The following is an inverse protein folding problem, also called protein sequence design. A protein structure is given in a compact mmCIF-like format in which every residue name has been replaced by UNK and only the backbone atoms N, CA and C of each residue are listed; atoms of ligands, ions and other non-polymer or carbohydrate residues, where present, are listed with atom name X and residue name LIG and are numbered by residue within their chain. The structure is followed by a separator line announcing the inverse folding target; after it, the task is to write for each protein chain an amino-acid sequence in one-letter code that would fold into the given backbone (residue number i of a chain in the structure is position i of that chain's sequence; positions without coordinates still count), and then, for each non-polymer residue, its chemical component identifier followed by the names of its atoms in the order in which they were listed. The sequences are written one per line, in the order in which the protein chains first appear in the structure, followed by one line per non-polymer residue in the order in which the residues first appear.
data_IF_187036681957
#
_entry.id   IF_187036681957
#
_cell.length_a   1.000
_cell.length_b   1.000
_cell.length_c   1.000
_cell.angle_alpha   90.00
_cell.angle_beta   90.00
_cell.angle_gamma   90.00
#
_symmetry.space_group_name_H-M   'P 1'
#
loop_
_entity.id
_entity.type
_entity.pdbx_description
1 polymer ?
#
# COMPACT_ATOMS: atom_id res chain seq x y z
N UNK A 1 14.14 -1.18 10.61
CA UNK A 1 14.59 -0.08 11.40
C UNK A 1 13.53 0.00 12.91
N UNK A 2 14.70 0.05 13.82
CA UNK A 2 14.57 -0.21 14.61
C UNK A 2 13.56 1.49 15.82
N UNK A 3 12.55 1.06 17.11
CA UNK A 3 12.19 2.01 17.19
C UNK A 3 13.34 3.00 18.17
N UNK A 4 13.51 4.21 17.72
CA UNK A 4 14.42 5.00 18.33
C UNK A 4 14.18 5.07 20.22
N UNK A 5 13.14 4.61 20.87
CA UNK A 5 12.93 4.50 22.68
C UNK A 5 11.91 3.11 22.36
N UNK A 6 13.00 2.27 23.17
CA UNK A 6 12.18 0.97 23.48
C UNK A 6 11.85 0.00 22.71
N UNK A 7 13.06 -0.13 21.81
CA UNK A 7 12.97 -1.15 20.85
C UNK A 7 12.91 -2.52 21.01
N UNK A 8 13.26 -2.67 22.07
CA UNK A 8 12.72 -4.11 23.03
C UNK A 8 11.35 -4.36 23.43
N UNK A 9 10.51 -3.84 23.41
CA UNK A 9 9.25 -3.43 24.00
C UNK A 9 8.09 -3.11 23.62
N UNK A 10 8.50 -2.28 21.95
CA UNK A 10 7.64 -1.64 21.34
C UNK A 10 7.42 -2.57 19.79
N UNK A 11 6.10 -2.43 19.48
CA UNK A 11 5.51 -3.81 18.33
C UNK A 11 6.28 -3.32 17.45
N UNK A 12 6.08 -4.19 16.33
CA UNK A 12 6.55 -4.35 14.76
C UNK A 12 5.84 -4.09 13.77
N UNK A 13 5.64 -3.04 13.09
CA UNK A 13 5.05 -2.52 11.96
C UNK A 13 5.20 -2.99 10.71
N UNK A 14 4.81 -3.87 9.91
CA UNK A 14 5.36 -4.49 8.59
C UNK A 14 4.58 -3.13 7.82
N UNK A 15 5.84 -2.59 6.72
CA UNK A 15 4.98 -1.47 5.97
C UNK A 15 5.34 -2.26 4.41
N UNK A 16 4.20 -1.74 3.85
CA UNK A 16 4.10 -2.55 2.63
C UNK A 16 4.45 -0.94 1.71
N UNK A 17 4.94 -1.35 0.67
CA UNK A 17 4.72 -0.29 -0.76
C UNK A 17 3.38 -0.51 -1.64
N UNK A 18 3.30 0.49 -2.32
CA UNK A 18 1.41 0.16 -3.29
C UNK A 18 2.09 -0.44 -4.71
N UNK A 19 1.19 0.99 -5.67
CA UNK A 19 1.23 0.46 -7.26
C UNK A 19 0.21 -0.18 -7.75
N UNK A 20 0.34 -1.89 -7.99
CA UNK A 20 1.10 -2.15 -7.80
C UNK A 20 2.78 -2.31 -8.18
N UNK A 21 3.68 -2.50 -7.46
CA UNK A 21 4.79 -3.51 -7.84
C UNK A 21 5.91 -2.25 -7.66
N UNK A 22 5.58 -1.75 -6.61
CA UNK A 22 6.40 0.02 -5.98
C UNK A 22 7.01 -0.36 -5.08
N UNK A 23 8.26 -0.28 -5.15
CA UNK A 23 9.30 -0.57 -3.48
C UNK A 23 8.51 0.49 -2.56
N UNK A 24 8.76 -0.48 -1.38
CA UNK A 24 8.44 -0.22 0.05
C UNK A 24 9.63 1.03 0.78
N UNK A 25 10.64 0.69 -0.27
CA UNK A 25 11.76 1.71 -0.07
C UNK A 25 11.60 2.85 -0.28
N UNK A 26 10.57 3.29 -1.22
CA UNK A 26 9.99 4.67 -1.18
C UNK A 26 8.92 5.01 0.21
N UNK A 27 8.71 4.31 0.34
CA UNK A 27 7.71 4.83 2.00
C UNK A 27 9.41 5.10 3.06
N UNK A 28 10.14 4.27 2.94
CA UNK A 28 11.49 4.58 3.83
C UNK A 28 11.68 6.05 3.41
N UNK A 29 12.24 6.17 2.47
CA UNK A 29 13.06 7.78 1.50
C UNK A 29 12.09 8.77 1.38
N UNK A 30 10.82 8.30 1.49
CA UNK A 30 9.80 9.83 1.17
C UNK A 30 8.47 10.15 1.76
N UNK A 31 8.80 9.00 2.67
CA UNK A 31 7.13 9.00 3.35
C UNK A 31 7.98 8.66 5.12
N UNK A 32 7.40 7.71 5.68
CA UNK A 32 7.19 7.52 6.90
C UNK A 32 8.79 7.08 7.49
N UNK A 33 9.53 6.83 6.90
CA UNK A 33 10.69 6.75 7.53
C UNK A 33 11.94 7.43 8.01
N UNK A 34 12.93 7.55 8.29
CA UNK A 34 13.17 8.29 9.47
C UNK A 34 13.90 9.10 9.21
N UNK A 35 14.91 9.13 7.63
CA UNK A 35 14.81 10.08 7.01
C UNK A 35 13.97 10.20 5.43
N UNK A 36 14.22 11.63 5.42
CA UNK A 36 13.73 11.71 3.61
C UNK A 36 14.75 12.29 3.05
N UNK A 37 14.25 11.96 1.92
CA UNK A 37 15.26 13.00 0.50
C UNK A 37 14.62 14.52 0.20
N UNK A 38 15.41 15.07 0.25
CA UNK A 38 14.84 16.50 -0.27
C UNK A 38 14.72 16.67 -1.84
N UNK A 39 13.46 17.05 -2.35
CA UNK A 39 13.60 17.18 -3.85
C UNK A 39 13.78 18.72 -4.00
N UNK A 40 14.49 18.43 -5.30
CA UNK A 40 15.01 20.00 -5.89
C UNK A 40 16.65 20.17 -5.64
N UNK A 41 17.00 19.32 -5.01
CA UNK A 41 18.69 19.76 -4.77
C UNK A 41 19.40 18.43 -5.70
N UNK A 42 20.24 18.59 -6.50
CA UNK A 42 21.10 18.06 -6.99
C UNK A 42 21.87 16.63 -6.17
N UNK A 43 22.21 17.51 -4.83
CA UNK A 43 22.94 16.23 -3.84
C UNK A 43 22.08 15.92 -3.34
N UNK A 44 22.70 14.27 -3.06
CA UNK A 44 22.06 13.54 -2.20
C UNK A 44 22.23 13.73 -0.78
N UNK A 45 20.54 14.42 0.01
CA UNK A 45 21.02 15.28 1.05
C UNK A 45 19.28 14.44 1.99
N UNK A 46 19.82 14.08 2.89
CA UNK A 46 18.40 13.16 3.83
C UNK A 46 18.67 13.72 5.06
N UNK A 47 17.23 14.36 5.11
CA UNK A 47 16.83 15.11 6.63
C UNK A 47 16.39 14.54 7.54
N UNK A 48 16.36 14.35 8.58
CA UNK A 48 15.34 13.60 9.60
C UNK A 48 13.96 13.90 10.00
N UNK A 49 13.34 13.07 9.84
CA UNK A 49 11.99 12.69 9.85
C UNK A 49 11.43 13.25 11.26
N UNK A 50 11.07 14.18 11.72
CA UNK A 50 10.16 14.20 12.92
C UNK A 50 8.97 13.07 13.28
N UNK A 51 8.26 13.31 12.12
CA UNK A 51 6.97 12.22 12.39
C UNK A 51 7.23 10.95 11.96
N UNK A 52 8.42 10.37 11.82
CA UNK A 52 8.64 9.25 11.41
C UNK A 52 7.67 7.84 12.41
N UNK A 53 7.11 7.18 11.53
CA UNK A 53 7.01 5.71 11.80
C UNK A 53 7.45 4.62 13.10
N UNK A 54 9.10 4.84 12.80
CA UNK A 54 9.75 3.88 13.78
C UNK A 54 9.89 4.68 15.16
N UNK A 55 9.26 6.05 15.21
CA UNK A 55 9.23 6.18 16.88
C UNK A 55 7.92 5.72 17.18
N UNK A 56 7.09 4.95 16.80
CA UNK A 56 5.67 4.47 17.38
C UNK A 56 6.01 2.84 17.57
N UNK A 57 6.88 1.99 16.63
CA UNK A 57 7.38 0.79 16.58
C UNK A 57 8.71 0.64 15.99
N UNK A 58 9.04 -0.70 15.68
CA UNK A 58 9.65 -0.94 15.02
C UNK A 58 9.31 -1.55 13.18
N UNK A 59 10.03 -1.06 12.93
CA UNK A 59 9.26 -0.86 11.31
C UNK A 59 10.14 -1.76 10.47
N UNK A 60 9.47 -2.95 9.76
CA UNK A 60 9.96 -3.59 8.72
C UNK A 60 9.28 -2.86 7.15
N UNK A 61 10.28 -2.33 6.47
CA UNK A 61 9.78 -2.29 5.30
C UNK A 61 10.02 -3.43 3.90
N UNK A 62 8.49 -3.56 3.84
CA UNK A 62 8.87 -5.32 2.87
C UNK A 62 8.55 -4.97 1.38
N UNK A 63 9.48 -5.59 0.45
CA UNK A 63 9.46 -5.35 -1.15
C UNK A 63 8.69 -6.38 -1.29
N UNK A 64 7.60 -6.36 -1.88
CA UNK A 64 6.38 -7.32 -2.41
C UNK A 64 6.02 -6.54 -3.73
N UNK A 65 5.31 -7.31 -4.55
CA UNK A 65 5.35 -9.24 -4.95
C UNK A 65 6.88 -9.35 -5.22
N UNK A 66 7.54 -10.41 -5.49
CA UNK A 66 8.98 -10.65 -5.90
C UNK A 66 8.78 -9.85 -7.58
N UNK A 67 10.26 -9.40 -7.55
CA UNK A 67 10.42 -8.50 -8.59
C UNK A 67 9.86 -7.00 -8.58
N UNK A 68 9.60 -6.71 -7.14
CA UNK A 68 9.87 -5.04 -6.83
C UNK A 68 10.71 -4.71 -6.06
N UNK A 69 11.93 -4.02 -6.63
CA UNK A 69 12.56 -3.28 -6.20
C UNK A 69 14.03 -3.98 -5.97
N UNK A 70 14.34 -4.64 -4.65
CA UNK A 70 15.78 -5.89 -4.73
C UNK A 70 15.25 -7.22 -4.43
N UNK A 71 13.60 -7.03 -4.20
CA UNK A 71 12.94 -8.66 -4.02
C UNK A 71 13.33 -9.16 -5.61
N UNK A 72 14.28 -9.83 -5.62
CA UNK A 72 14.14 -11.33 -6.64
C UNK A 72 13.02 -12.66 -6.83
N UNK A 73 12.50 -12.77 -8.60
CA UNK A 73 11.96 -13.78 -9.08
C UNK A 73 13.07 -14.48 -8.99
N UNK A 74 12.76 -15.96 -9.21
CA UNK A 74 13.34 -17.27 -9.89
C UNK A 74 12.88 -17.84 -11.06
N UNK A 75 11.53 -17.51 -10.78
CA UNK A 75 10.88 -18.64 -12.02
C UNK A 75 9.87 -17.74 -12.42
N UNK A 76 10.60 -17.93 -13.81
CA UNK A 76 9.76 -17.13 -15.20
C UNK A 76 8.82 -17.28 -14.93
N UNK A 77 8.05 -18.41 -14.81
CA UNK A 77 6.52 -18.90 -15.13
C UNK A 77 5.26 -18.18 -13.93
N UNK A 78 6.06 -17.67 -12.96
CA UNK A 78 5.12 -16.97 -11.62
C UNK A 78 4.07 -16.18 -12.62
N UNK A 79 2.51 -16.22 -11.33
CA UNK A 79 1.97 -15.44 -12.16
C UNK A 79 1.51 -14.90 -10.87
N UNK A 80 1.67 -13.61 -11.16
CA UNK A 80 1.32 -12.31 -10.24
C UNK A 80 0.04 -12.19 -9.94
N UNK A 81 -0.61 -12.40 -8.24
CA UNK A 81 -1.83 -12.52 -8.14
C UNK A 81 -1.84 -11.72 -6.62
N UNK A 82 -3.06 -11.11 -6.10
CA UNK A 82 -3.29 -10.68 -5.24
C UNK A 82 -2.89 -12.06 -3.92
N UNK A 83 -3.45 -12.91 -4.40
CA UNK A 83 -3.51 -14.11 -3.72
C UNK A 83 -2.28 -15.01 -3.52
N UNK A 84 -1.37 -14.86 -4.70
CA UNK A 84 -0.24 -15.78 -4.52
C UNK A 84 0.72 -14.01 -3.62
N UNK A 85 0.71 -13.36 -3.68
CA UNK A 85 1.63 -12.15 -2.79
C UNK A 85 1.10 -12.01 -1.69
N UNK A 86 -0.42 -12.09 -1.59
CA UNK A 86 -0.66 -12.38 0.00
C UNK A 86 0.03 -13.79 0.94
N UNK A 87 0.16 -14.49 -0.07
CA UNK A 87 0.32 -16.25 0.17
C UNK A 87 2.54 -16.17 0.42
N UNK A 88 2.96 -15.68 -0.32
CA UNK A 88 4.47 -15.28 -0.73
C UNK A 88 4.72 -14.15 0.79
N UNK A 89 3.64 -13.39 0.34
CA UNK A 89 4.18 -12.16 1.97
C UNK A 89 4.01 -13.19 3.67
N UNK A 90 3.26 -13.46 3.74
CA UNK A 90 3.03 -14.46 5.31
C UNK A 90 4.05 -15.65 5.24
N UNK A 91 4.67 -15.95 4.09
CA UNK A 91 5.80 -17.28 4.12
C UNK A 91 7.07 -16.35 4.23
N UNK A 92 7.40 -14.77 3.79
CA UNK A 92 8.38 -13.69 4.03
C UNK A 92 8.39 -13.62 5.29
N UNK A 93 6.99 -13.29 5.99
CA UNK A 93 7.10 -12.65 7.22
C UNK A 93 7.63 -13.72 8.61
N UNK A 94 6.48 -15.35 8.18
CA UNK A 94 7.36 -16.13 9.30
C UNK A 94 8.56 -16.34 9.53
N UNK A 95 9.31 -16.47 7.60
CA UNK A 95 10.56 -16.82 7.58
C UNK A 95 11.49 -15.76 8.31
N UNK A 96 11.22 -14.26 8.19
CA UNK A 96 11.88 -13.03 8.94
C UNK A 96 11.47 -13.76 10.39
N UNK A 97 10.43 -14.01 11.00
CA UNK A 97 10.32 -13.75 12.36
C UNK A 97 11.22 -14.90 13.24
N UNK A 98 11.60 -15.94 12.16
CA UNK A 98 12.06 -17.76 12.34
C UNK A 98 13.61 -17.03 12.48
N UNK A 99 14.27 -15.93 11.72
CA UNK A 99 15.20 -15.37 12.22
C UNK A 99 15.82 -14.43 12.60
N UNK A 100 14.18 -13.79 13.10
CA UNK A 100 14.65 -12.70 14.50
C UNK A 100 13.85 -12.98 15.16
N UNK A 101 14.11 -13.96 16.27
CA UNK A 101 13.16 -14.80 17.37
C UNK A 101 12.39 -13.65 18.54
N UNK A 102 13.43 -12.76 18.71
CA UNK A 102 12.97 -11.84 19.57
C UNK A 102 11.82 -10.81 19.41
N UNK A 103 11.28 -11.13 17.88
CA UNK A 103 10.04 -10.32 17.32
C UNK A 103 8.48 -11.33 17.40
N UNK A 104 9.40 -12.83 17.58
CA UNK A 104 7.86 -13.76 17.60
C UNK A 104 6.21 -13.47 18.81
N UNK A 105 6.97 -13.12 19.67
CA UNK A 105 5.68 -12.87 20.76
C UNK A 105 5.66 -10.92 20.67
N UNK A 106 5.89 -10.31 19.71
CA UNK A 106 5.45 -8.81 19.52
C UNK A 106 4.16 -8.73 18.59
N UNK A 107 3.50 -7.41 19.53
CA UNK A 107 2.61 -7.02 18.39
C UNK A 107 2.85 -6.89 17.19
N UNK A 108 2.02 -7.39 15.91
CA UNK A 108 2.24 -6.70 14.65
C UNK A 108 1.33 -6.06 13.77
N UNK A 109 1.41 -5.35 13.50
CA UNK A 109 0.75 -4.08 12.59
C UNK A 109 0.93 -3.71 11.28
N UNK A 110 0.42 -4.02 10.02
CA UNK A 110 0.43 -4.00 8.93
C UNK A 110 -0.55 -2.39 8.51
N UNK A 111 0.84 -1.73 7.47
CA UNK A 111 0.77 -0.38 7.76
C UNK A 111 1.07 -0.84 5.97
N UNK A 112 0.48 0.09 5.27
CA UNK A 112 0.42 0.49 3.80
C UNK A 112 -0.30 1.57 3.09
N UNK A 113 0.00 1.72 1.59
CA UNK A 113 -0.39 3.14 0.82
C UNK A 113 -1.08 2.46 -0.19
N UNK A 114 -1.78 3.31 -0.70
CA UNK A 114 -2.47 2.71 -2.33
C UNK A 114 -3.01 1.48 -2.49
N UNK A 115 -2.31 0.81 -4.06
CA UNK A 115 -2.44 -0.15 -3.93
C UNK A 115 -1.86 -1.57 -2.55
N UNK A 116 -1.68 -1.09 -1.47
CA UNK A 116 -1.59 -2.00 -0.45
C UNK A 116 -3.15 -2.13 0.57
N UNK A 117 -3.71 -1.44 -0.26
CA UNK A 117 -5.89 -1.81 -0.13
C UNK A 117 -6.15 -2.90 -0.06
N UNK A 118 -4.97 -3.53 -1.27
CA UNK A 118 -5.12 -5.27 -1.62
C UNK A 118 -4.69 -5.94 -0.86
N UNK A 119 -3.03 -5.71 -0.84
CA UNK A 119 -2.27 -6.46 -0.19
C UNK A 119 -2.03 -6.78 1.03
N UNK A 120 -2.63 -5.65 1.93
CA UNK A 120 -2.54 -5.73 3.41
C UNK A 120 -3.90 -6.73 3.84
N UNK A 121 -4.72 -6.68 3.31
CA UNK A 121 -6.14 -7.16 3.78
C UNK A 121 -5.62 -8.87 2.99
N UNK A 122 -5.10 -9.61 2.19
CA UNK A 122 -4.87 -10.33 1.18
C UNK A 122 -4.52 -11.44 2.45
N UNK A 123 -2.86 -10.67 2.58
CA UNK A 123 -1.58 -10.57 4.05
C UNK A 123 -2.35 -11.14 5.07
N UNK A 124 -3.58 -9.96 5.48
CA UNK A 124 -3.90 -10.14 7.08
C UNK A 124 -5.22 -11.89 7.20
N UNK A 125 -5.83 -12.23 5.89
CA UNK A 125 -6.75 -12.91 5.94
C UNK A 125 -5.70 -14.30 6.21
N UNK A 126 -4.72 -14.12 5.11
CA UNK A 126 -3.50 -15.51 4.99
C UNK A 126 -2.93 -15.73 6.69
N UNK A 127 -2.51 -14.92 7.31
CA UNK A 127 -2.47 -14.52 8.83
C UNK A 127 -2.93 -15.41 9.86
N UNK A 128 -4.48 -15.16 9.84
CA UNK A 128 -5.74 -15.51 10.44
C UNK A 128 -5.80 -17.02 10.25
N UNK A 129 -6.26 -17.09 8.93
CA UNK A 129 -6.27 -18.63 8.61
C UNK A 129 -5.05 -19.78 9.13
N UNK A 130 -4.07 -19.40 8.95
CA UNK A 130 -2.97 -19.98 9.45
C UNK A 130 -2.80 -20.26 10.60
N UNK A 131 -3.20 -19.13 11.54
CA UNK A 131 -3.42 -19.09 13.10
C UNK A 131 -4.42 -19.84 13.35
N UNK A 132 -5.22 -20.18 13.12
CA UNK A 132 -6.45 -21.36 13.10
C UNK A 132 -5.52 -22.53 13.15
N UNK A 133 -4.80 -22.75 11.84
CA UNK A 133 -4.51 -24.01 11.52
C UNK A 133 -3.29 -24.28 12.24
N UNK A 134 -2.49 -23.54 12.65
CA UNK A 134 -1.47 -23.79 13.70
C UNK A 134 -1.41 -22.94 14.78
N UNK A 135 -2.11 -23.58 15.94
CA UNK A 135 -2.13 -22.26 16.68
C UNK A 135 -0.97 -22.06 18.09
N UNK A 136 0.20 -23.34 17.55
CA UNK A 136 1.24 -23.04 18.52
C UNK A 136 2.52 -22.15 17.80
N UNK A 137 2.15 -21.83 16.60
CA UNK A 137 2.79 -21.21 15.45
C UNK A 137 2.25 -19.90 15.22
N UNK A 138 1.36 -18.85 15.70
CA UNK A 138 0.24 -17.80 15.34
C UNK A 138 1.50 -16.52 15.17
N UNK A 139 1.07 -15.71 14.30
CA UNK A 139 1.40 -14.22 14.27
C UNK A 139 0.54 -13.53 15.30
N UNK A 140 0.89 -12.61 16.08
CA UNK A 140 0.27 -12.06 17.04
C UNK A 140 -0.27 -10.49 16.13
N UNK A 141 -1.02 -10.71 15.19
CA UNK A 141 -1.29 -9.63 14.39
C UNK A 141 -2.44 -8.82 15.08
N UNK A 142 -2.53 -7.82 15.37
CA UNK A 142 -3.21 -6.76 15.76
C UNK A 142 -4.26 -6.04 15.23
N UNK A 143 -3.63 -5.65 13.49
CA UNK A 143 -4.38 -4.65 13.40
C UNK A 143 -3.66 -4.31 12.14
N UNK A 144 -4.39 -3.27 11.32
CA UNK A 144 -3.97 -2.66 9.95
C UNK A 144 -4.35 -1.68 9.46
N UNK A 145 -3.69 -0.61 9.32
CA UNK A 145 -3.33 0.40 8.72
C UNK A 145 -3.54 0.68 7.20
N UNK A 146 -4.17 1.62 6.19
CA UNK A 146 -4.41 1.67 4.91
C UNK A 146 -4.55 3.03 4.36
N UNK A 147 -3.70 3.54 4.40
CA UNK A 147 -3.88 4.97 3.69
C UNK A 147 -3.99 4.98 2.46
N UNK A 148 -5.17 6.48 2.08
CA UNK A 148 -5.80 6.49 0.62
C UNK A 148 -5.81 5.13 -0.20
N UNK A 149 -6.48 3.63 0.35
CA UNK A 149 -6.06 2.30 -0.17
C UNK A 149 -7.41 2.29 -1.36
N UNK A 150 -6.74 1.47 -2.43
CA UNK A 150 -7.97 0.77 -3.40
C UNK A 150 -8.53 -0.07 -2.08
N UNK A 151 -9.78 -0.11 -1.58
CA UNK A 151 -10.87 -0.96 -1.49
C UNK A 151 -11.70 -1.70 -2.16
N UNK A 152 -11.78 -1.08 -3.33
CA UNK A 152 -12.54 -1.84 -4.26
C UNK A 152 -11.57 -1.69 -6.19
N UNK A 153 -11.93 -2.85 -6.27
CA UNK A 153 -11.74 -2.90 -7.46
C UNK A 153 -12.52 -3.14 -8.96
N UNK A 154 -13.21 -2.45 -8.46
CA UNK A 154 -14.38 -2.36 -9.86
C UNK A 154 -14.19 -0.82 -10.46
N UNK A 155 -13.99 -1.16 -11.77
CA UNK A 155 -13.02 0.07 -12.90
C UNK A 155 -14.07 1.10 -12.99
N UNK A 156 -15.68 0.98 -12.42
CA UNK A 156 -16.54 1.91 -13.42
C UNK A 156 -17.24 2.31 -11.68
N UNK A 157 -16.72 1.52 -10.50
CA UNK A 157 -17.05 2.31 -9.18
C UNK A 157 -15.89 3.35 -8.90
N UNK A 158 -14.87 2.94 -9.32
CA UNK A 158 -13.54 3.69 -9.10
C UNK A 158 -13.48 5.17 -9.89
N UNK A 159 -14.03 4.99 -11.16
CA UNK A 159 -13.83 6.25 -12.33
C UNK A 159 -15.61 6.79 -11.59
N UNK A 160 -16.48 6.56 -11.46
CA UNK A 160 -17.30 7.24 -10.86
C UNK A 160 -17.26 7.73 -9.77
N UNK A 161 -16.64 7.16 -8.76
CA UNK A 161 -16.25 8.23 -7.25
C UNK A 161 -14.93 9.56 -7.49
N UNK A 162 -13.99 8.97 -8.61
CA UNK A 162 -13.24 9.77 -9.12
C UNK A 162 -13.45 11.31 -9.47
N UNK A 163 -14.75 10.73 -10.75
CA UNK A 163 -15.31 11.60 -11.29
C UNK A 163 -16.40 12.68 -10.20
N UNK A 164 -16.96 11.97 -9.65
CA UNK A 164 -17.49 13.10 -8.26
C UNK A 164 -16.66 13.83 -7.54
N UNK A 165 -15.92 13.47 -7.24
CA UNK A 165 -14.93 14.19 -6.77
C UNK A 165 -13.91 15.01 -7.33
N UNK A 166 -13.73 15.07 -8.51
CA UNK A 166 -12.87 15.95 -9.49
C UNK A 166 -13.89 16.94 -9.75
N UNK A 167 -15.23 16.47 -10.20
CA UNK A 167 -16.17 17.54 -10.36
C UNK A 167 -16.11 18.79 -9.10
N UNK A 168 -16.60 17.85 -7.74
CA UNK A 168 -16.94 18.58 -6.96
C UNK A 168 -15.81 19.48 -6.03
N UNK A 169 -14.43 19.43 -6.63
CA UNK A 169 -13.24 20.29 -6.38
C UNK A 169 -12.96 20.76 -7.35
N UNK A 170 -13.32 21.16 -8.46
CA UNK A 170 -13.41 22.31 -9.40
C UNK A 170 -11.95 21.87 -10.44
N UNK A 171 -11.73 20.64 -10.48
CA UNK A 171 -10.69 20.02 -11.49
C UNK A 171 -10.92 20.14 -12.37
N UNK A 172 -12.17 20.03 -13.30
CA UNK A 172 -12.94 20.85 -14.93
C UNK A 172 -13.13 21.77 -15.05
N UNK A 173 -13.10 22.50 -15.97
CA UNK A 173 -13.86 23.62 -16.57
C UNK A 173 -15.16 23.65 -16.21
N UNK A 174 -16.01 24.89 -16.32
CA UNK A 174 -17.42 25.02 -15.93
C UNK A 174 -18.10 23.88 -17.35
N UNK A 175 -17.54 23.97 -18.57
CA UNK A 175 -18.57 23.45 -19.42
C UNK A 175 -18.06 21.78 -19.23
N UNK A 176 -16.82 21.05 -19.22
CA UNK A 176 -16.68 20.04 -19.12
C UNK A 176 -17.48 19.87 -17.55
N UNK A 177 -17.59 20.28 -16.37
CA UNK A 177 -18.43 20.02 -15.54
C UNK A 177 -20.05 19.36 -15.70
N UNK A 178 -20.38 20.16 -16.59
CA UNK A 178 -21.86 20.34 -16.79
C UNK A 178 -21.82 19.32 -17.77
N UNK A 179 -21.29 18.89 -18.75
CA UNK A 179 -21.50 18.06 -19.64
C UNK A 179 -21.14 16.50 -18.29
N UNK A 180 -20.13 16.23 -17.75
CA UNK A 180 -20.04 15.32 -16.51
C UNK A 180 -21.33 14.76 -15.68
N UNK A 181 -21.79 16.11 -15.52
CA UNK A 181 -22.94 16.20 -14.41
C UNK A 181 -24.35 15.75 -14.93
N UNK A 182 -24.78 16.19 -16.11
CA UNK A 182 -25.35 16.16 -17.15
C UNK A 182 -25.74 15.12 -18.23
N UNK A 183 -25.16 15.08 -19.14
CA UNK A 183 -24.93 14.21 -19.97
C UNK A 183 -24.08 12.69 -20.42
N UNK A 184 -23.28 12.65 -19.15
CA UNK A 184 -22.28 11.70 -19.30
C UNK A 184 -23.31 10.31 -17.62
N UNK A 185 -24.15 11.58 -16.86
CA UNK A 185 -25.02 10.57 -15.86
C UNK A 185 -26.22 10.28 -16.71
N UNK A 186 -27.17 11.04 -17.67
CA UNK A 186 -28.21 10.27 -18.26
C UNK A 186 -27.67 9.80 -19.52
N UNK A 187 -26.88 9.51 -20.51
CA UNK A 187 -26.43 9.11 -21.30
C UNK A 187 -24.84 8.88 -21.28
N UNK A 188 -24.41 8.16 -20.93
CA UNK A 188 -22.96 7.64 -20.75
C UNK A 188 -21.99 7.36 -21.99
N UNK A 189 -22.86 7.00 -23.25
CA UNK A 189 -22.69 6.53 -24.91
C UNK A 189 -22.82 7.80 -25.15
N UNK A 190 -23.12 8.90 -24.88
CA UNK A 190 -22.89 10.24 -26.17
C UNK A 190 -21.89 10.32 -26.52
N UNK A 191 -21.44 10.89 -27.62
CA UNK A 191 -20.69 11.67 -28.18
C UNK A 191 -20.18 12.52 -26.93
N UNK A 192 -20.69 13.44 -26.34
CA UNK A 192 -20.12 14.40 -26.04
C UNK A 192 -19.46 14.08 -24.60
N UNK A 193 -20.58 13.11 -23.76
CA UNK A 193 -19.77 12.09 -22.51
C UNK A 193 -18.30 11.69 -23.02
N UNK A 194 -18.58 10.67 -24.11
CA UNK A 194 -17.42 9.84 -24.31
C UNK A 194 -16.03 11.13 -24.90
N UNK A 195 -16.30 12.39 -25.66
CA UNK A 195 -15.63 13.49 -25.91
C UNK A 195 -14.66 14.08 -24.03
N UNK A 196 -15.64 14.44 -23.84
CA UNK A 196 -15.23 14.46 -22.23
C UNK A 196 -14.27 13.74 -21.16
N UNK A 197 -14.40 12.30 -21.84
CA UNK A 197 -14.15 11.23 -20.70
C UNK A 197 -12.72 11.56 -21.39
N UNK A 198 -12.32 11.45 -22.71
CA UNK A 198 -10.84 11.24 -23.19
C UNK A 198 -10.27 12.38 -23.43
N UNK A 199 -10.82 13.55 -23.39
CA UNK A 199 -10.24 14.83 -23.14
C UNK A 199 -9.54 14.78 -21.86
N UNK A 200 -10.26 14.40 -20.73
CA UNK A 200 -9.62 14.41 -19.43
C UNK A 200 -8.78 13.52 -19.19
N UNK A 201 -8.29 12.43 -20.47
CA UNK A 201 -8.15 11.02 -19.73
C UNK A 201 -8.64 10.23 -18.96
N UNK A 202 -10.23 10.19 -18.21
CA UNK A 202 -10.64 9.40 -17.69
C UNK A 202 -11.06 7.90 -18.43
#
# INVERSE_FOLDING_TARGET
MESITDPENKPLIIQFGGGPGCSSLAGLISGVGPYVKLWGSDKIELTENQYSLHKLGNVLYLDIPAGVGYSTLHDDNYQWSDTNTGLDSYETIKTWLNAFQNYKAREIWFSGVSYSGMYIPCVAEVVVNKNKQFPDDKINLKGIMIGNGVLVNEDEFIFKLNREYLIKRNFFDLITQNVMKVSCTKYPNSASCQRALEREKI
#
